data_IF_888437389152
#
_entry.id   IF_888437389152
#
_cell.length_a   1.000
_cell.length_b   1.000
_cell.length_c   1.000
_cell.angle_alpha   90.00
_cell.angle_beta   90.00
_cell.angle_gamma   90.00
#
_symmetry.space_group_name_H-M   'P 1'
#
loop_
_entity.id
_entity.type
_entity.pdbx_description
1 polymer ?
#
# COMPACT_ATOMS: atom_id res chain seq x y z
N UNK A 1 19.56 -0.93 -8.50
CA UNK A 1 18.68 -2.14 -7.35
C UNK A 1 17.69 -2.93 -8.77
N UNK A 2 17.14 -3.91 -8.29
CA UNK A 2 15.66 -4.53 -9.46
C UNK A 2 14.84 -4.54 -8.37
N UNK A 3 14.15 -4.15 -8.79
CA UNK A 3 12.54 -4.15 -8.59
C UNK A 3 11.60 -5.47 -8.81
N UNK A 4 10.73 -6.22 -8.05
CA UNK A 4 10.17 -7.22 -8.09
C UNK A 4 9.38 -6.77 -8.28
N UNK A 5 7.79 -6.56 -9.81
CA UNK A 5 6.80 -6.08 -10.11
C UNK A 5 5.64 -7.10 -9.89
N UNK A 6 6.22 -8.45 -10.09
CA UNK A 6 5.87 -10.09 -10.11
C UNK A 6 5.15 -10.34 -8.15
N UNK A 7 5.76 -9.83 -7.55
CA UNK A 7 5.69 -10.01 -6.30
C UNK A 7 3.94 -9.79 -5.49
N UNK A 8 3.32 -10.59 -4.76
CA UNK A 8 1.96 -10.53 -4.77
C UNK A 8 2.10 -9.67 -3.40
N UNK A 9 1.70 -8.81 -3.04
CA UNK A 9 1.51 -7.76 -2.13
C UNK A 9 -0.01 -8.30 -1.11
N UNK A 10 0.07 -9.33 -0.01
CA UNK A 10 -1.27 -9.01 0.65
C UNK A 10 -1.75 -7.96 1.22
N UNK A 11 -2.81 -6.95 0.39
CA UNK A 11 -3.26 -6.19 0.80
C UNK A 11 -4.57 -5.91 1.67
N UNK A 12 -5.13 -6.86 1.67
CA UNK A 12 -6.56 -7.31 2.38
C UNK A 12 -6.50 -6.70 4.35
N UNK A 13 -7.06 -6.49 5.25
CA UNK A 13 -7.01 -5.98 6.36
C UNK A 13 -5.65 -5.19 6.43
N UNK A 14 -5.77 -4.08 5.32
CA UNK A 14 -3.91 -3.39 6.18
C UNK A 14 -4.67 -1.85 5.79
N UNK A 15 -6.23 -1.74 6.61
CA UNK A 15 -6.70 -0.18 6.66
C UNK A 15 -6.97 0.13 5.08
N UNK A 16 -6.33 -0.71 3.64
CA UNK A 16 -6.67 -0.20 2.77
C UNK A 16 -8.06 -0.21 1.96
N UNK A 17 -8.77 1.16 1.52
CA UNK A 17 -9.46 1.46 1.40
C UNK A 17 -9.95 0.55 -0.05
N UNK A 18 -9.39 0.40 -0.64
CA UNK A 18 -9.42 -0.06 -2.11
C UNK A 18 -9.78 -2.02 -2.01
N UNK A 19 -9.06 -2.47 -1.11
CA UNK A 19 -9.36 -4.14 -0.93
C UNK A 19 -10.28 -4.12 0.50
N UNK A 20 -10.03 -3.28 1.43
CA UNK A 20 -10.78 -3.42 2.56
C UNK A 20 -12.74 -2.99 2.60
N UNK A 21 -13.18 -1.96 1.60
CA UNK A 21 -13.89 -1.35 1.17
C UNK A 21 -14.66 -1.63 0.01
N UNK A 22 -14.19 -3.04 -0.71
CA UNK A 22 -14.92 -4.02 -1.73
C UNK A 22 -15.99 -3.95 -1.25
N UNK A 23 -16.74 -4.88 -0.08
CA UNK A 23 -17.76 -5.17 -0.34
C UNK A 23 -18.96 -4.17 0.28
N UNK A 24 -19.23 -3.53 0.70
CA UNK A 24 -19.33 -2.10 1.11
C UNK A 24 -19.70 -1.27 -0.32
N UNK A 25 -18.76 -1.23 -1.10
CA UNK A 25 -19.06 -0.14 -2.38
C UNK A 25 -19.50 -1.29 -3.77
N UNK A 26 -18.91 -2.49 -3.60
CA UNK A 26 -19.35 -3.31 -4.58
C UNK A 26 -20.63 -4.36 -4.56
N UNK A 27 -20.80 -4.55 -2.88
CA UNK A 27 -21.95 -5.48 -2.54
C UNK A 27 -21.40 -6.75 -2.45
N UNK A 28 -20.27 -7.14 -2.93
CA UNK A 28 -19.39 -8.40 -3.14
C UNK A 28 -17.98 -7.98 -2.95
N UNK A 29 -17.34 -8.97 -2.15
CA UNK A 29 -15.80 -9.49 -2.00
C UNK A 29 -15.24 -10.31 -3.42
N UNK A 30 -16.30 -11.01 -4.28
CA UNK A 30 -15.56 -11.58 -5.17
C UNK A 30 -15.31 -11.31 -6.56
N UNK A 31 -14.36 -9.88 -6.13
CA UNK A 31 -14.19 -8.94 -7.90
C UNK A 31 -12.18 -8.89 -7.11
N UNK A 32 -11.62 -8.86 -8.22
CA UNK A 32 -10.41 -8.07 -8.15
C UNK A 32 -10.64 -6.37 -8.48
N UNK A 33 -9.96 -5.94 -7.52
CA UNK A 33 -10.05 -4.45 -7.01
C UNK A 33 -9.11 -4.09 -8.03
N UNK A 34 -9.77 -3.12 -8.96
CA UNK A 34 -9.47 -1.93 -9.93
C UNK A 34 -9.91 -1.07 -9.77
N UNK A 35 -10.34 -0.58 -9.76
CA UNK A 35 -11.33 0.68 -9.24
C UNK A 35 -10.92 1.97 -9.00
N UNK A 36 -9.75 1.83 -7.86
CA UNK A 36 -8.88 3.40 -7.40
C UNK A 36 -7.65 3.21 -8.12
N UNK A 37 -7.27 4.85 -8.20
CA UNK A 37 -5.99 4.94 -8.32
C UNK A 37 -4.65 4.89 -7.54
N UNK A 38 -4.45 3.33 -6.83
CA UNK A 38 -3.75 2.95 -5.54
C UNK A 38 -3.02 1.68 -6.74
N UNK A 39 -1.83 1.66 -6.89
CA UNK A 39 -0.72 0.50 -7.29
C UNK A 39 -0.51 -0.31 -6.32
N UNK A 40 -0.83 -1.81 -6.80
CA UNK A 40 -0.18 -3.01 -5.49
C UNK A 40 1.18 -3.58 -5.74
N UNK A 41 1.89 -2.53 -6.08
CA UNK A 41 3.12 -2.51 -6.11
C UNK A 41 4.08 -2.19 -5.08
N UNK A 42 4.90 -2.35 -4.71
CA UNK A 42 5.76 -2.28 -3.13
C UNK A 42 6.62 -0.49 -3.71
N UNK A 43 6.57 0.36 -2.69
CA UNK A 43 7.20 1.48 -2.73
C UNK A 43 8.23 1.09 -3.15
N UNK A 44 9.32 1.79 -4.01
CA UNK A 44 11.06 1.41 -4.10
C UNK A 44 11.53 2.11 -2.55
N UNK A 45 12.53 0.57 -2.14
CA UNK A 45 13.07 0.60 -0.90
C UNK A 45 13.98 1.93 -0.70
N UNK A 46 14.66 2.35 -1.32
CA UNK A 46 15.33 3.70 -0.61
C UNK A 46 14.25 5.02 -0.76
N UNK A 47 12.81 5.09 -0.85
CA UNK A 47 11.86 5.81 -0.11
C UNK A 47 11.37 5.59 1.23
N UNK A 48 11.45 3.99 1.40
CA UNK A 48 10.51 3.60 2.87
C UNK A 48 12.05 4.32 3.40
N UNK A 49 13.61 3.14 3.13
CA UNK A 49 14.15 3.63 4.02
C UNK A 49 14.90 5.06 4.44
N UNK A 50 14.70 6.18 3.81
CA UNK A 50 14.81 7.58 3.99
C UNK A 50 13.88 7.96 4.93
N UNK A 51 12.06 7.66 4.69
CA UNK A 51 11.48 7.72 5.73
C UNK A 51 11.60 7.17 7.24
N UNK A 52 12.23 6.17 7.19
CA UNK A 52 12.60 5.41 8.17
C UNK A 52 13.48 5.94 9.14
N UNK A 53 14.26 6.23 8.61
CA UNK A 53 15.51 6.81 8.89
C UNK A 53 15.29 8.43 9.46
N UNK A 54 14.78 9.09 8.83
CA UNK A 54 14.15 10.30 9.04
C UNK A 54 13.02 10.13 10.54
N UNK A 55 12.39 9.05 10.97
CA UNK A 55 11.45 9.07 11.77
C UNK A 55 12.45 8.70 13.21
N UNK A 56 14.07 8.32 13.21
CA UNK A 56 14.62 8.06 14.12
C UNK A 56 14.87 9.22 15.09
N UNK A 57 14.77 10.32 14.16
CA UNK A 57 14.15 11.44 15.05
C UNK A 57 12.49 12.21 15.27
N UNK A 58 12.62 11.96 16.98
CA UNK A 58 11.07 11.51 17.01
C UNK A 58 10.06 12.88 17.37
N UNK A 59 10.94 13.52 17.05
CA UNK A 59 10.37 15.32 16.53
C UNK A 59 9.74 15.62 14.99
N UNK A 60 8.58 15.54 14.25
CA UNK A 60 8.33 15.89 13.68
C UNK A 60 7.79 17.48 13.27
N UNK A 61 8.90 17.96 13.74
CA UNK A 61 8.14 19.38 13.02
C UNK A 61 9.28 19.76 11.05
N UNK A 62 8.77 21.16 11.03
CA UNK A 62 9.55 21.36 9.81
C UNK A 62 10.38 21.98 9.87
#
# INVERSE_FOLDING_TARGET
MKYDFDEIVPREHTDCFKFDNVKEIFGTEDVIPMWIADMDFKTPPFIVETIRKRLEHEVLGY
#
